data_IF_985098634830
#
_entry.id   IF_985098634830
#
_cell.length_a   1.000
_cell.length_b   1.000
_cell.length_c   1.000
_cell.angle_alpha   90.00
_cell.angle_beta   90.00
_cell.angle_gamma   90.00
#
_symmetry.space_group_name_H-M   'P 1'
#
loop_
_entity.id
_entity.type
_entity.pdbx_description
1 polymer ?
#
# COMPACT_ATOMS: atom_id res chain seq x y z
N UNK A 1 1.03 -29.81 7.35
CA UNK A 1 -0.70 -29.76 7.27
C UNK A 1 -1.19 -28.13 7.77
N UNK A 2 -1.16 -27.45 6.38
CA UNK A 2 -1.46 -26.01 6.47
C UNK A 2 -2.69 -25.70 7.18
N UNK A 3 -2.75 -25.29 8.34
CA UNK A 3 -3.88 -24.93 9.08
C UNK A 3 -4.44 -23.77 7.49
N UNK A 4 -5.92 -23.77 7.07
CA UNK A 4 -6.13 -22.95 6.30
C UNK A 4 -6.90 -21.93 7.10
N UNK A 5 -6.11 -20.82 7.55
CA UNK A 5 -6.71 -19.46 8.05
C UNK A 5 -7.30 -19.13 7.45
N UNK A 6 -8.40 -19.05 7.97
CA UNK A 6 -9.76 -18.06 7.08
C UNK A 6 -9.54 -16.89 7.46
N UNK A 7 -9.39 -15.94 6.13
CA UNK A 7 -8.87 -14.69 5.75
C UNK A 7 -10.00 -13.84 6.48
N UNK A 8 -11.56 -14.13 7.11
CA UNK A 8 -12.67 -13.27 7.27
C UNK A 8 -12.17 -13.41 8.69
N UNK A 9 -11.38 -14.49 9.40
CA UNK A 9 -11.13 -14.43 10.83
C UNK A 9 -9.92 -13.65 11.66
N UNK A 10 -8.92 -13.71 10.42
CA UNK A 10 -7.61 -12.74 10.20
C UNK A 10 -8.37 -10.96 10.41
N UNK A 11 -8.84 -11.25 9.55
CA UNK A 11 -8.98 -9.39 9.47
C UNK A 11 -10.31 -8.88 10.30
N UNK A 12 -11.18 -9.97 10.75
CA UNK A 12 -11.91 -9.42 12.65
C UNK A 12 -11.08 -9.38 13.66
N UNK A 13 -10.05 -10.02 13.61
CA UNK A 13 -9.19 -10.24 14.47
C UNK A 13 -8.26 -8.78 14.11
N UNK A 14 -8.03 -8.41 13.15
CA UNK A 14 -6.79 -6.97 13.18
C UNK A 14 -8.31 -5.53 13.16
N UNK A 15 -9.06 -6.23 13.34
CA UNK A 15 -10.18 -5.13 13.53
C UNK A 15 -10.18 -4.78 14.85
N UNK A 16 -10.56 -5.74 15.20
CA UNK A 16 -10.85 -6.20 16.90
C UNK A 16 -9.68 -6.05 17.41
N UNK A 17 -8.51 -5.92 17.30
CA UNK A 17 -7.30 -5.98 17.64
C UNK A 17 -7.26 -4.10 17.82
N UNK A 18 -7.22 -3.56 16.64
CA UNK A 18 -7.17 -2.35 16.86
C UNK A 18 -8.27 -1.30 17.65
N UNK A 19 -9.36 -1.72 17.31
CA UNK A 19 -10.39 -1.25 18.24
C UNK A 19 -10.22 -1.20 19.37
N UNK A 20 -9.90 -2.51 20.39
CA UNK A 20 -9.53 -2.80 21.40
C UNK A 20 -8.18 -1.96 22.00
N UNK A 21 -7.08 -1.98 21.52
CA UNK A 21 -6.11 -1.01 21.22
C UNK A 21 -6.75 0.85 21.45
N UNK A 22 -7.66 1.39 21.01
CA UNK A 22 -7.92 2.41 20.64
C UNK A 22 -8.71 2.36 22.30
N UNK A 23 -9.49 1.54 23.02
CA UNK A 23 -10.17 1.69 23.96
C UNK A 23 -8.89 1.27 25.27
N UNK A 24 -8.53 0.77 24.70
CA UNK A 24 -6.97 0.48 25.77
C UNK A 24 -6.14 1.79 25.99
N UNK A 25 -5.90 2.49 24.69
CA UNK A 25 -5.47 3.55 25.10
C UNK A 25 -6.03 4.65 25.78
N UNK A 26 -7.66 4.73 25.46
CA UNK A 26 -8.36 5.69 25.93
C UNK A 26 -8.51 5.16 27.83
N UNK A 27 -8.57 4.24 27.69
CA UNK A 27 -8.31 3.99 29.66
C UNK A 27 -7.57 4.62 29.72
N UNK A 28 -6.11 4.70 29.96
CA UNK A 28 -5.20 4.53 29.99
C UNK A 28 -5.10 6.54 29.89
N UNK A 29 -5.62 6.45 29.34
CA UNK A 29 -5.54 8.65 29.19
C UNK A 29 -6.39 8.93 30.01
N UNK A 30 -7.50 8.26 30.17
CA UNK A 30 -8.62 8.64 31.10
C UNK A 30 -8.19 8.51 32.96
N UNK A 31 -7.53 7.12 32.86
CA UNK A 31 -6.64 6.94 34.19
C UNK A 31 -5.78 7.97 34.40
N UNK A 32 -5.42 9.09 33.82
CA UNK A 32 -4.08 10.02 33.83
C UNK A 32 -2.72 8.95 34.47
N UNK A 33 -2.86 8.09 33.75
CA UNK A 33 -1.80 7.24 33.05
C UNK A 33 -0.69 7.68 32.43
N UNK A 34 -0.95 7.97 31.45
CA UNK A 34 -0.58 9.00 30.32
C UNK A 34 0.10 10.21 30.53
N UNK A 35 0.10 10.84 31.44
CA UNK A 35 0.34 12.69 31.38
C UNK A 35 2.01 12.46 31.87
N UNK A 36 2.51 11.64 32.18
CA UNK A 36 3.88 11.32 32.57
C UNK A 36 4.87 11.01 31.35
N UNK A 37 5.59 11.91 30.68
CA UNK A 37 6.48 11.07 29.23
C UNK A 37 7.31 9.87 29.73
N UNK A 38 8.22 9.93 30.85
CA UNK A 38 8.14 8.88 31.47
C UNK A 38 7.68 7.59 31.79
N UNK A 39 6.72 7.97 32.32
CA UNK A 39 5.84 6.66 32.47
C UNK A 39 4.94 6.36 31.49
N UNK A 40 4.74 6.88 30.07
CA UNK A 40 4.43 6.63 28.93
C UNK A 40 5.23 5.76 28.14
N UNK A 41 6.59 6.35 27.97
CA UNK A 41 7.56 5.19 27.58
C UNK A 41 7.92 4.17 28.45
N UNK A 42 7.95 3.89 29.31
CA UNK A 42 7.61 2.86 30.42
C UNK A 42 7.30 1.44 30.09
N UNK A 43 5.57 2.24 29.68
CA UNK A 43 4.31 1.23 29.57
C UNK A 43 4.66 0.90 28.40
N UNK A 44 4.97 2.12 27.33
CA UNK A 44 4.95 1.61 25.94
C UNK A 44 6.32 0.41 25.41
N UNK A 45 7.51 0.47 26.29
CA UNK A 45 8.70 -0.49 25.89
C UNK A 45 8.11 -1.75 26.79
N UNK A 46 7.71 -1.52 28.26
CA UNK A 46 7.11 -2.98 27.99
C UNK A 46 6.31 -4.13 27.63
N UNK A 47 4.82 -2.99 26.96
CA UNK A 47 4.10 -3.79 25.94
C UNK A 47 4.68 -4.25 24.75
N UNK A 48 5.57 -3.75 24.18
CA UNK A 48 6.17 -4.21 23.33
C UNK A 48 7.39 -5.04 23.22
N UNK A 49 8.33 -5.10 24.32
CA UNK A 49 8.55 -6.97 25.03
C UNK A 49 8.12 -7.60 25.18
N UNK A 50 6.94 -7.15 26.14
CA UNK A 50 5.82 -8.50 26.19
C UNK A 50 5.17 -8.79 25.03
N UNK A 51 4.35 -8.17 23.86
CA UNK A 51 4.29 -8.94 22.67
C UNK A 51 5.28 -9.75 22.43
N UNK A 52 6.95 -9.15 21.62
CA UNK A 52 8.07 -10.45 21.35
C UNK A 52 8.17 -11.47 21.98
N UNK A 53 7.92 -11.28 23.35
CA UNK A 53 7.99 -12.80 24.14
C UNK A 53 6.81 -13.74 23.74
N UNK A 54 6.01 -13.06 23.94
CA UNK A 54 4.01 -13.60 23.58
C UNK A 54 4.13 -14.49 22.49
N UNK A 55 4.79 -13.69 21.13
CA UNK A 55 4.94 -14.16 19.83
C UNK A 55 5.91 -14.75 19.64
N UNK A 56 6.63 -15.40 20.63
CA UNK A 56 7.61 -16.37 20.69
C UNK A 56 7.22 -17.95 21.40
N UNK A 57 6.52 -17.78 22.17
CA UNK A 57 6.01 -18.60 22.95
C UNK A 57 4.87 -19.50 22.67
N UNK A 58 3.78 -18.84 22.37
CA UNK A 58 2.38 -19.04 21.89
C UNK A 58 1.79 -18.60 20.11
N UNK A 59 1.64 -19.55 19.96
CA UNK A 59 1.03 -20.06 18.39
C UNK A 59 -0.68 -19.87 18.14
N UNK A 60 -1.08 -19.32 19.21
CA UNK A 60 -2.70 -19.84 18.74
C UNK A 60 -3.32 -18.38 18.19
N UNK A 61 -4.56 -18.35 17.43
CA UNK A 61 -5.49 -17.14 16.92
C UNK A 61 -5.76 -16.46 17.80
N UNK A 62 -5.71 -16.78 18.76
CA UNK A 62 -6.91 -15.56 19.96
C UNK A 62 -5.89 -15.20 20.24
N UNK A 63 -4.61 -15.35 20.91
CA UNK A 63 -3.58 -14.41 21.56
C UNK A 63 -3.06 -13.41 20.00
N UNK A 64 -3.36 -13.70 18.83
CA UNK A 64 -3.14 -12.37 17.85
C UNK A 64 -3.94 -11.01 17.64
N UNK A 65 -5.25 -11.09 18.61
CA UNK A 65 -5.71 -9.93 18.40
C UNK A 65 -5.21 -9.12 19.87
N UNK A 66 -4.78 -9.96 20.80
CA UNK A 66 -3.82 -9.72 22.12
C UNK A 66 -2.14 -9.13 21.36
N UNK A 67 -1.70 -9.65 20.53
CA UNK A 67 -0.36 -9.48 20.40
C UNK A 67 -0.44 -8.20 19.28
N UNK A 68 -1.84 -8.23 18.73
CA UNK A 68 -2.07 -6.55 17.81
C UNK A 68 -2.44 -5.21 18.89
N UNK A 69 -2.66 -5.40 19.88
CA UNK A 69 -3.34 -4.44 20.76
C UNK A 69 -1.92 -3.79 21.40
N UNK A 70 -1.15 -4.94 22.06
CA UNK A 70 -0.06 -4.71 22.85
C UNK A 70 0.99 -4.14 21.35
N UNK A 71 1.23 -4.15 20.46
CA UNK A 71 1.73 -3.86 19.94
C UNK A 71 1.31 -2.35 19.39
N UNK A 72 0.20 -2.39 18.59
CA UNK A 72 -0.11 -0.76 18.75
C UNK A 72 -0.38 0.37 19.97
N UNK A 73 -0.75 0.10 21.04
CA UNK A 73 -0.80 0.54 22.07
C UNK A 73 0.53 0.94 22.56
N UNK A 74 1.53 0.02 22.81
CA UNK A 74 3.33 0.08 22.94
C UNK A 74 3.72 0.97 22.17
N UNK A 75 3.52 1.06 20.88
CA UNK A 75 4.21 1.75 19.95
C UNK A 75 4.14 2.92 19.79
N UNK A 76 2.59 3.60 20.24
CA UNK A 76 1.65 4.85 20.21
C UNK A 76 2.17 5.47 21.71
N UNK A 77 2.34 4.69 22.89
CA UNK A 77 2.97 5.33 24.11
C UNK A 77 4.75 5.37 23.47
N UNK A 78 5.29 5.03 23.59
CA UNK A 78 6.36 4.92 22.84
C UNK A 78 6.96 6.19 22.34
N UNK A 79 5.61 6.24 21.32
CA UNK A 79 5.47 7.73 20.27
C UNK A 79 5.15 8.89 21.64
N UNK A 80 4.27 8.72 22.17
CA UNK A 80 3.83 9.76 23.34
C UNK A 80 5.06 10.26 24.51
N UNK A 81 5.43 9.39 24.60
CA UNK A 81 6.15 9.65 25.68
C UNK A 81 8.09 9.86 25.28
N UNK A 82 8.22 9.88 23.49
CA UNK A 82 9.78 10.42 23.01
C UNK A 82 9.23 11.61 22.33
N UNK A 83 7.95 12.76 22.24
CA UNK A 83 7.15 13.35 22.29
C UNK A 83 7.94 14.72 21.93
N UNK A 84 9.30 15.18 22.52
CA UNK A 84 10.23 16.33 23.11
C UNK A 84 11.19 16.16 21.74
N UNK A 85 11.53 14.89 21.15
CA UNK A 85 12.28 13.91 20.10
C UNK A 85 11.93 13.19 19.17
N UNK A 86 11.32 14.04 17.96
CA UNK A 86 10.66 13.36 16.92
C UNK A 86 11.75 12.29 16.18
N UNK A 87 12.54 12.93 16.31
CA UNK A 87 14.08 12.27 15.08
C UNK A 87 14.12 10.68 15.93
N UNK A 88 14.52 11.02 17.25
CA UNK A 88 14.65 10.39 17.97
C UNK A 88 13.74 9.23 18.16
N UNK A 89 12.43 9.48 17.93
CA UNK A 89 11.46 8.72 18.03
C UNK A 89 11.38 7.67 16.71
N UNK A 90 11.88 8.37 15.94
CA UNK A 90 10.99 7.76 13.91
C UNK A 90 12.54 6.67 14.05
N UNK A 91 13.39 6.91 14.73
CA UNK A 91 14.55 6.25 14.06
C UNK A 91 14.38 4.65 15.51
N UNK A 92 14.04 5.18 16.59
CA UNK A 92 13.82 4.24 17.03
C UNK A 92 12.60 2.97 17.06
N UNK A 93 11.37 3.40 16.30
CA UNK A 93 10.23 2.96 15.79
C UNK A 93 10.88 2.13 14.80
N UNK A 94 12.21 2.74 13.56
CA UNK A 94 12.59 1.61 12.31
C UNK A 94 13.31 0.72 13.18
N UNK A 95 14.17 0.69 14.26
CA UNK A 95 15.11 -0.43 15.11
C UNK A 95 13.89 -1.07 15.63
N UNK A 96 13.19 -0.65 16.16
CA UNK A 96 12.28 -1.60 17.25
C UNK A 96 11.50 -2.23 15.38
N UNK A 97 10.94 -1.51 14.58
CA UNK A 97 10.34 -2.69 13.40
C UNK A 97 10.92 -3.45 12.52
N UNK A 98 12.59 -3.46 12.62
CA UNK A 98 13.22 -4.12 11.93
C UNK A 98 13.42 -5.54 12.99
N UNK A 99 13.57 -5.30 14.14
CA UNK A 99 13.77 -5.97 15.63
C UNK A 99 12.60 -7.48 14.88
N UNK A 100 11.49 -6.55 15.71
CA UNK A 100 9.86 -7.04 15.52
C UNK A 100 9.56 -8.25 14.34
N UNK A 101 10.41 -7.66 12.81
CA UNK A 101 10.15 -8.23 11.67
C UNK A 101 10.97 -9.80 12.01
N UNK A 102 12.14 -9.31 12.38
CA UNK A 102 13.60 -10.59 12.20
C UNK A 102 12.89 -11.60 13.74
N UNK A 103 12.51 -10.97 14.51
CA UNK A 103 12.13 -11.91 16.23
C UNK A 103 10.51 -12.83 16.09
N UNK A 104 10.00 -12.14 14.81
CA UNK A 104 8.33 -12.60 15.06
C UNK A 104 8.18 -13.91 14.44
N UNK A 105 7.67 -14.91 14.66
CA UNK A 105 7.07 -15.90 13.69
C UNK A 105 5.98 -16.42 13.39
N UNK A 106 4.90 -15.37 13.54
CA UNK A 106 3.10 -15.54 12.92
C UNK A 106 3.15 -14.49 12.15
N UNK A 107 2.57 -14.38 11.38
CA UNK A 107 1.71 -13.52 10.08
C UNK A 107 1.28 -12.22 10.60
N UNK A 108 0.88 -12.07 11.26
CA UNK A 108 0.22 -10.56 11.88
C UNK A 108 1.73 -9.59 12.34
N UNK A 109 2.53 -9.85 13.18
CA UNK A 109 3.32 -9.15 13.64
C UNK A 109 4.55 -8.56 12.91
N UNK A 110 4.84 -9.41 11.53
CA UNK A 110 5.95 -9.37 10.93
C UNK A 110 4.81 -8.36 9.91
N UNK A 111 3.94 -8.52 9.23
CA UNK A 111 2.50 -7.54 8.84
C UNK A 111 2.45 -5.79 9.29
N UNK A 112 2.36 -6.03 10.64
CA UNK A 112 2.30 -4.73 11.53
C UNK A 112 3.47 -3.75 10.99
N UNK A 113 5.11 -4.97 11.87
CA UNK A 113 6.37 -3.90 11.41
C UNK A 113 6.59 -3.54 9.87
N UNK A 114 6.45 -3.75 8.92
CA UNK A 114 6.17 -3.55 7.86
C UNK A 114 5.48 -2.14 7.44
N UNK A 115 4.49 -2.31 8.23
CA UNK A 115 3.58 -0.62 7.92
C UNK A 115 4.32 0.07 8.88
N UNK A 116 4.56 -0.26 10.18
CA UNK A 116 5.29 0.24 11.22
C UNK A 116 6.37 1.18 10.77
N UNK A 117 7.42 -0.08 9.83
CA UNK A 117 8.87 0.65 9.18
C UNK A 117 8.35 1.78 8.25
N UNK A 118 7.44 1.18 7.10
CA UNK A 118 6.89 2.96 6.37
C UNK A 118 6.63 3.64 6.93
N UNK A 119 5.78 3.55 7.89
CA UNK A 119 5.16 4.99 8.25
C UNK A 119 6.47 5.56 9.14
N UNK A 120 6.98 4.95 9.98
CA UNK A 120 8.60 5.53 10.68
C UNK A 120 9.21 6.20 9.79
N UNK A 121 9.35 5.70 8.20
CA UNK A 121 10.77 6.02 7.47
C UNK A 121 9.98 7.27 6.74
N UNK A 122 8.92 7.36 6.49
CA UNK A 122 8.27 8.11 6.19
C UNK A 122 8.14 9.86 6.94
N UNK A 123 7.73 9.82 8.29
CA UNK A 123 7.88 10.40 9.79
C UNK A 123 9.38 11.14 9.34
N UNK A 124 10.33 10.40 9.40
CA UNK A 124 11.71 11.10 9.24
C UNK A 124 12.03 11.49 8.08
N UNK A 125 11.30 11.13 7.11
CA UNK A 125 11.25 12.00 5.75
C UNK A 125 10.94 13.49 5.68
N UNK A 126 9.67 13.14 6.23
CA UNK A 126 9.09 14.38 6.71
C UNK A 126 9.32 15.52 7.40
N UNK A 127 9.90 14.88 8.39
CA UNK A 127 10.46 15.84 9.39
C UNK A 127 11.80 16.50 8.48
N UNK A 128 12.92 15.81 8.63
CA UNK A 128 13.74 16.54 7.52
C UNK A 128 13.35 17.25 7.09
N UNK A 129 12.56 17.13 5.75
CA UNK A 129 12.60 18.10 5.09
C UNK A 129 11.43 19.30 5.56
N UNK A 130 11.03 19.42 6.77
CA UNK A 130 10.36 20.89 7.47
C UNK A 130 9.05 20.87 6.92
N UNK A 131 8.29 19.73 5.76
CA UNK A 131 7.56 19.69 4.98
C UNK A 131 6.97 18.60 4.55
N UNK A 132 5.89 18.19 4.05
CA UNK A 132 4.91 16.71 4.12
C UNK A 132 5.26 16.85 2.58
N UNK A 133 5.88 17.71 1.91
CA UNK A 133 6.35 17.78 0.28
C UNK A 133 7.01 16.46 -0.12
N UNK A 134 7.95 15.48 0.67
CA UNK A 134 8.68 14.50 0.97
C UNK A 134 7.74 13.36 0.50
N UNK A 135 6.34 13.40 0.86
CA UNK A 135 5.02 12.70 1.14
C UNK A 135 5.32 12.04 -0.58
N UNK A 136 5.80 12.64 -2.08
CA UNK A 136 5.67 12.31 -3.11
C UNK A 136 7.14 11.23 -3.05
N UNK A 137 8.11 11.93 -3.02
CA UNK A 137 9.67 11.58 -2.71
C UNK A 137 9.20 9.96 -2.13
N UNK A 138 8.77 10.21 -1.10
CA UNK A 138 8.87 8.40 -0.30
C UNK A 138 7.70 7.06 -0.54
N UNK A 139 6.65 7.55 -1.84
CA UNK A 139 6.02 6.72 -2.41
C UNK A 139 7.04 5.94 -3.72
N UNK A 140 7.93 6.16 -3.42
CA UNK A 140 8.85 6.12 -4.79
C UNK A 140 9.29 4.73 -4.53
N UNK A 141 10.55 4.62 -3.40
CA UNK A 141 10.33 3.47 -2.84
C UNK A 141 10.11 2.13 -2.34
N UNK A 142 8.57 2.62 -1.95
CA UNK A 142 7.61 1.50 -1.25
C UNK A 142 6.94 1.29 -3.01
N UNK A 143 6.70 1.76 -4.10
CA UNK A 143 6.60 1.30 -4.95
C UNK A 143 7.56 0.65 -5.82
N UNK A 144 8.52 0.89 -5.87
CA UNK A 144 9.92 0.55 -6.05
C UNK A 144 10.24 -1.05 -5.41
N UNK A 145 10.30 -0.99 -4.04
CA UNK A 145 10.11 -1.92 -3.08
C UNK A 145 9.43 -3.37 -3.94
N UNK A 146 7.90 -3.27 -3.78
CA UNK A 146 6.63 -3.62 -4.31
C UNK A 146 6.92 -4.30 -5.67
N UNK A 147 7.73 -3.55 -6.52
CA UNK A 147 7.35 -3.75 -7.90
C UNK A 147 8.75 -4.72 -7.92
N UNK A 148 9.81 -4.57 -7.20
CA UNK A 148 11.22 -5.43 -7.26
C UNK A 148 10.51 -6.92 -6.71
N UNK A 149 9.82 -7.06 -5.72
CA UNK A 149 9.82 -8.16 -5.01
C UNK A 149 9.05 -9.09 -5.62
N UNK A 150 7.68 -8.58 -6.85
CA UNK A 150 7.21 -9.04 -7.47
C UNK A 150 7.72 -9.39 -8.76
N UNK A 151 8.61 -8.68 -9.57
CA UNK A 151 9.75 -9.12 -10.55
C UNK A 151 10.53 -10.48 -10.18
N UNK A 152 10.72 -9.96 -8.70
CA UNK A 152 11.98 -11.47 -8.41
C UNK A 152 11.19 -12.86 -7.90
N UNK A 153 9.72 -12.68 -7.70
CA UNK A 153 8.84 -14.04 -7.02
C UNK A 153 9.64 -14.53 -7.43
N UNK A 154 9.44 -15.43 -9.43
CA UNK A 154 9.90 -16.46 -9.87
C UNK A 154 11.51 -16.57 -9.12
N UNK A 155 12.73 -15.90 -9.04
CA UNK A 155 13.70 -15.87 -8.77
C UNK A 155 13.40 -16.83 -6.88
N UNK A 156 12.65 -16.28 -6.13
CA UNK A 156 12.56 -16.82 -4.70
C UNK A 156 11.60 -17.71 -4.58
N UNK A 157 10.74 -18.49 -5.60
CA UNK A 157 10.21 -19.50 -5.84
C UNK A 157 11.47 -21.01 -6.69
N UNK A 158 12.62 -20.11 -6.97
CA UNK A 158 13.46 -21.16 -6.62
C UNK A 158 14.17 -21.70 -5.69
N UNK A 159 14.27 -20.66 -5.16
CA UNK A 159 15.23 -21.03 -3.60
C UNK A 159 14.78 -21.74 -2.30
N UNK A 160 14.65 -22.84 -2.55
CA UNK A 160 14.42 -24.16 -0.66
C UNK A 160 14.83 -23.39 0.55
N UNK A 161 13.84 -22.53 0.57
CA UNK A 161 14.23 -22.05 2.40
C UNK A 161 13.22 -21.72 2.79
N UNK A 162 12.41 -23.00 3.14
CA UNK A 162 10.84 -23.06 4.15
C UNK A 162 10.91 -21.78 4.98
N UNK A 163 11.58 -21.03 5.44
CA UNK A 163 11.44 -20.57 6.74
C UNK A 163 11.59 -18.88 5.89
N UNK A 164 12.21 -18.64 4.55
CA UNK A 164 12.23 -17.33 3.85
C UNK A 164 10.92 -16.77 4.04
N UNK A 165 10.25 -18.23 2.79
CA UNK A 165 9.01 -18.32 2.25
C UNK A 165 7.69 -17.67 3.37
N UNK A 166 7.81 -18.27 4.57
CA UNK A 166 6.84 -17.85 5.36
C UNK A 166 6.60 -16.65 6.11
N UNK A 167 7.56 -15.67 6.02
CA UNK A 167 7.95 -14.03 5.88
C UNK A 167 8.04 -13.13 4.79
N UNK A 168 8.05 -14.11 3.75
CA UNK A 168 7.62 -13.58 2.09
C UNK A 168 5.82 -13.45 2.27
N UNK A 169 4.99 -13.65 2.32
CA UNK A 169 3.73 -13.52 2.48
C UNK A 169 3.23 -12.20 3.34
N UNK A 170 3.96 -12.39 4.44
CA UNK A 170 3.36 -11.06 5.35
C UNK A 170 3.79 -9.26 4.97
N UNK A 171 5.29 -9.21 4.24
CA UNK A 171 6.45 -9.10 3.67
C UNK A 171 5.39 -8.31 2.52
N UNK A 172 5.09 -9.15 1.63
CA UNK A 172 4.42 -8.67 0.26
C UNK A 172 2.75 -8.03 1.09
N UNK A 173 2.30 -8.19 1.35
CA UNK A 173 0.85 -7.76 2.05
C UNK A 173 1.33 -6.71 2.73
N UNK A 174 2.13 -6.27 3.52
CA UNK A 174 2.75 -5.37 4.26
C UNK A 174 2.50 -4.40 3.34
N UNK A 175 3.80 -4.33 2.20
CA UNK A 175 3.98 -3.23 1.33
C UNK A 175 2.82 -2.91 -0.03
N UNK A 176 2.12 -3.44 0.01
CA UNK A 176 1.07 -3.52 -0.57
C UNK A 176 -0.39 -2.56 0.22
N UNK A 177 -0.47 -2.81 1.19
CA UNK A 177 -1.79 -2.25 1.78
C UNK A 177 -0.44 -0.85 2.34
N UNK A 178 0.95 -0.57 2.34
CA UNK A 178 1.84 0.48 2.92
C UNK A 178 1.14 1.57 1.28
N UNK A 179 1.47 0.66 0.22
CA UNK A 179 1.39 1.23 -1.06
C UNK A 179 -0.04 2.46 -1.88
N UNK A 180 -1.31 1.42 -1.04
CA UNK A 180 -2.41 1.69 -1.35
C UNK A 180 -2.29 2.99 -0.23
N UNK A 181 -1.80 2.78 1.12
CA UNK A 181 -2.03 4.36 2.19
C UNK A 181 -1.04 5.36 1.59
N UNK A 182 -0.14 5.38 0.80
CA UNK A 182 0.72 5.85 -0.13
C UNK A 182 0.31 6.69 -0.99
N UNK A 183 -0.33 5.85 -1.58
CA UNK A 183 -1.27 6.65 -3.41
C UNK A 183 -2.47 7.46 -2.38
N UNK A 184 -3.06 6.48 -1.82
CA UNK A 184 -4.27 7.63 -1.52
C UNK A 184 -3.73 8.75 -0.23
N UNK A 185 -2.82 8.29 0.01
CA UNK A 185 -2.10 10.31 0.67
C UNK A 185 -2.04 11.28 -0.14
N UNK A 186 -1.41 10.47 -1.26
CA UNK A 186 -1.47 11.62 -2.56
C UNK A 186 -2.49 12.38 -3.28
N UNK A 187 -3.15 11.63 -2.81
CA UNK A 187 -4.67 12.16 -3.25
C UNK A 187 -5.30 13.29 -2.84
N UNK A 188 -4.58 13.71 -1.35
CA UNK A 188 -5.37 14.36 -0.63
C UNK A 188 -4.27 16.33 -0.72
N UNK A 189 -5.05 16.89 -1.47
CA UNK A 189 -4.40 18.52 -2.34
C UNK A 189 -3.87 19.11 -0.68
N UNK A 190 -4.09 18.62 0.30
CA UNK A 190 -3.29 19.34 1.86
C UNK A 190 -2.18 18.91 1.97
N UNK A 191 -1.70 17.57 1.73
CA UNK A 191 -0.43 17.01 1.68
C UNK A 191 0.26 16.93 0.66
N UNK A 192 -0.41 17.53 -0.54
CA UNK A 192 0.71 17.52 -1.47
C UNK A 192 0.77 19.66 -2.20
N UNK A 193 0.20 19.94 -1.18
CA UNK A 193 0.14 21.72 -1.75
C UNK A 193 1.55 22.40 -1.20
N UNK A 194 2.78 22.40 -1.68
CA UNK A 194 3.33 23.42 -1.62
C UNK A 194 4.75 23.48 -2.42
N UNK A 195 5.40 24.50 -3.07
CA UNK A 195 5.56 25.19 -4.45
C UNK A 195 6.36 24.44 -4.85
N UNK A 196 6.42 24.14 -6.68
CA UNK A 196 7.16 23.50 -7.44
C UNK A 196 6.07 22.04 -7.44
N UNK A 197 4.87 21.69 -6.66
CA UNK A 197 4.36 20.39 -7.52
C UNK A 197 3.92 19.80 -8.57
N UNK A 198 4.19 20.39 -9.56
CA UNK A 198 3.88 20.27 -10.91
C UNK A 198 5.26 19.31 -11.23
N UNK A 199 6.58 20.16 -11.45
CA UNK A 199 8.06 19.24 -11.69
C UNK A 199 7.70 17.71 -11.19
N UNK A 200 7.65 17.75 -9.61
CA UNK A 200 7.84 16.64 -9.07
C UNK A 200 6.72 15.62 -8.95
N UNK A 201 5.34 16.24 -9.34
CA UNK A 201 4.16 15.07 -9.84
C UNK A 201 4.84 14.76 -11.02
N UNK A 202 4.84 15.25 -11.70
CA UNK A 202 5.83 15.05 -12.68
C UNK A 202 7.15 13.92 -13.16
N UNK A 203 7.58 14.04 -12.21
CA UNK A 203 8.74 13.18 -11.54
C UNK A 203 8.46 11.52 -11.60
N UNK A 204 7.62 12.07 -10.51
CA UNK A 204 7.10 10.56 -9.71
C UNK A 204 6.31 9.69 -10.87
N UNK A 205 5.32 10.80 -11.57
CA UNK A 205 4.70 9.50 -12.81
C UNK A 205 5.49 9.08 -13.58
N UNK A 206 6.46 9.56 -14.19
CA UNK A 206 7.72 9.11 -15.32
C UNK A 206 8.18 8.06 -14.44
N UNK A 207 8.54 8.19 -12.99
CA UNK A 207 8.53 6.92 -12.34
C UNK A 207 7.66 5.39 -12.05
N UNK A 208 6.58 5.81 -12.18
CA UNK A 208 5.23 5.11 -11.67
C UNK A 208 5.38 4.65 -13.18
N UNK A 209 5.42 5.43 -14.80
CA UNK A 209 5.22 4.60 -15.70
C UNK A 209 6.15 4.15 -16.40
N UNK A 210 7.36 4.09 -15.60
CA UNK A 210 8.93 3.15 -16.15
C UNK A 210 8.13 1.96 -15.31
N UNK A 211 8.07 1.77 -14.38
CA UNK A 211 7.33 1.08 -13.45
C UNK A 211 5.95 -0.34 -14.24
N UNK A 212 4.84 0.80 -14.81
CA UNK A 212 3.99 0.19 -15.64
C UNK A 212 4.62 -0.37 -17.10
N UNK A 213 5.86 -0.15 -17.45
CA UNK A 213 6.31 -0.38 -18.92
C UNK A 213 6.88 -1.74 -18.43
N UNK A 214 7.54 -1.94 -17.18
CA UNK A 214 8.07 -3.23 -16.73
C UNK A 214 6.90 -4.33 -16.42
N UNK A 215 6.34 -4.18 -16.09
CA UNK A 215 5.15 -4.77 -15.55
C UNK A 215 4.54 -5.50 -17.10
N UNK A 216 4.08 -4.69 -18.08
CA UNK A 216 3.80 -4.75 -19.39
C UNK A 216 4.63 -5.80 -20.03
N UNK A 217 5.62 -5.95 -19.78
CA UNK A 217 6.91 -6.17 -20.65
C UNK A 217 6.55 -7.67 -20.00
N UNK A 218 6.54 -7.92 -18.87
CA UNK A 218 6.31 -9.12 -17.50
C UNK A 218 4.83 -9.84 -18.06
N UNK A 219 4.08 -9.46 -18.22
CA UNK A 219 2.62 -9.82 -19.19
C UNK A 219 2.54 -10.40 -20.36
N UNK A 220 3.45 -9.14 -21.14
CA UNK A 220 3.30 -10.10 -22.55
C UNK A 220 4.46 -11.05 -22.95
N UNK A 221 5.60 -11.39 -22.05
CA UNK A 221 6.09 -12.62 -21.91
C UNK A 221 5.74 -13.66 -21.39
N UNK A 222 5.30 -13.46 -20.51
CA UNK A 222 3.96 -14.61 -19.79
C UNK A 222 2.88 -15.52 -20.91
N UNK A 223 2.49 -14.14 -21.58
CA UNK A 223 1.49 -14.24 -22.44
C UNK A 223 1.52 -14.96 -24.18
N UNK A 224 2.64 -15.00 -24.05
CA UNK A 224 3.34 -15.63 -25.35
C UNK A 224 3.06 -15.13 -26.94
N UNK A 225 2.84 -13.52 -26.77
CA UNK A 225 2.37 -12.35 -27.88
C UNK A 225 3.30 -13.02 -28.63
N UNK A 226 2.95 -13.62 -30.01
CA UNK A 226 4.23 -13.70 -31.02
C UNK A 226 4.26 -12.50 -31.98
N UNK A 227 3.39 -11.88 -32.38
CA UNK A 227 3.32 -10.88 -32.48
C UNK A 227 4.08 -9.39 -32.50
N UNK A 228 4.85 -8.64 -32.95
CA UNK A 228 5.92 -7.50 -32.57
C UNK A 228 4.71 -6.40 -32.91
N UNK A 229 4.43 -6.36 -34.14
CA UNK A 229 3.67 -5.33 -34.11
C UNK A 229 2.18 -5.29 -33.05
N UNK A 230 1.74 -6.05 -32.18
CA UNK A 230 1.16 -5.72 -31.54
C UNK A 230 1.38 -5.72 -30.47
N UNK A 231 2.71 -6.36 -29.60
CA UNK A 231 3.64 -5.76 -28.64
C UNK A 231 3.63 -4.52 -29.13
N UNK A 232 4.31 -3.81 -29.88
CA UNK A 232 4.52 -2.64 -30.41
C UNK A 232 2.88 -0.91 -29.82
N UNK A 233 2.06 -1.73 -30.28
CA UNK A 233 0.93 -1.42 -30.24
C UNK A 233 0.08 -1.17 -28.56
N UNK A 234 0.65 -2.29 -28.07
CA UNK A 234 -0.02 -1.96 -26.68
C UNK A 234 1.06 -0.70 -26.03
N UNK A 235 2.25 -0.97 -26.06
CA UNK A 235 3.18 -0.17 -25.49
C UNK A 235 2.95 1.50 -25.90
N UNK A 236 2.63 1.64 -27.16
CA UNK A 236 1.88 2.79 -27.54
C UNK A 236 1.00 3.33 -26.58
N UNK A 237 -0.17 2.68 -26.94
CA UNK A 237 -2.18 2.64 -26.53
C UNK A 237 -1.45 2.67 -24.64
N UNK A 238 -0.74 2.42 -23.83
CA UNK A 238 -0.21 2.39 -22.88
C UNK A 238 0.52 3.84 -22.65
N UNK A 239 1.51 4.15 -23.56
CA UNK A 239 1.74 5.88 -23.12
C UNK A 239 1.14 6.66 -23.67
N UNK A 240 -0.30 6.91 -24.35
CA UNK A 240 -1.53 7.15 -24.41
C UNK A 240 -2.16 7.52 -23.34
N UNK A 241 -2.43 6.32 -22.54
CA UNK A 241 -2.70 6.23 -21.90
C UNK A 241 -2.12 7.12 -20.58
N UNK A 242 -1.39 6.48 -20.32
CA UNK A 242 -0.80 7.18 -19.30
C UNK A 242 -0.45 8.48 -19.58
N UNK A 243 -0.13 9.43 -21.12
CA UNK A 243 -0.01 10.81 -20.93
C UNK A 243 -1.01 11.56 -20.34
N UNK A 244 -2.39 11.54 -20.00
CA UNK A 244 -3.09 12.33 -19.29
C UNK A 244 -3.07 12.44 -17.64
N UNK A 245 -2.16 11.63 -17.21
CA UNK A 245 -1.86 11.22 -15.81
C UNK A 245 -0.68 11.57 -15.22
N UNK A 246 0.23 12.40 -15.79
CA UNK A 246 1.43 13.15 -15.64
C UNK A 246 0.93 14.00 -14.51
N UNK A 247 0.18 14.90 -14.66
CA UNK A 247 -0.89 15.85 -13.55
C UNK A 247 -1.02 15.04 -12.00
N UNK A 248 -0.96 13.85 -12.22
CA UNK A 248 -1.94 12.73 -11.19
C UNK A 248 -1.94 11.45 -10.84
N UNK A 249 -0.44 11.11 -10.17
CA UNK A 249 0.37 10.12 -10.06
C UNK A 249 -0.39 9.31 -9.21
N UNK A 250 -0.93 9.38 -8.51
CA UNK A 250 -2.01 8.42 -7.94
C UNK A 250 -2.68 8.12 -8.76
N UNK A 251 -3.38 8.04 -10.05
CA UNK A 251 -3.71 7.72 -10.75
C UNK A 251 -3.13 6.48 -11.53
N UNK A 252 -1.94 6.60 -12.39
CA UNK A 252 -0.83 6.19 -12.89
C UNK A 252 -0.49 4.75 -11.62
N UNK A 253 -0.22 5.28 -10.38
CA UNK A 253 -0.05 4.71 -9.27
C UNK A 253 -1.61 3.44 -9.16
N UNK A 254 -2.43 4.03 -8.94
CA UNK A 254 -3.33 2.83 -9.20
C UNK A 254 -3.64 2.05 -10.14
N UNK A 255 -3.26 2.20 -11.33
CA UNK A 255 -3.43 1.24 -12.40
C UNK A 255 -2.30 0.27 -12.40
N UNK A 256 -0.71 0.88 -11.92
CA UNK A 256 0.49 0.02 -11.77
C UNK A 256 -0.04 -1.11 -10.13
N UNK A 257 -1.02 -0.81 -9.63
CA UNK A 257 -1.24 -1.69 -8.68
C UNK A 257 -2.72 -2.82 -9.14
N UNK A 258 -3.06 -2.41 -9.63
CA UNK A 258 -3.70 -2.91 -10.83
C UNK A 258 -3.13 -4.21 -11.82
N UNK A 259 -2.45 -3.84 -12.31
CA UNK A 259 -1.32 -4.57 -13.14
C UNK A 259 -0.41 -5.31 -12.34
N UNK A 260 0.23 -5.08 -11.29
CA UNK A 260 0.73 -6.15 -10.29
C UNK A 260 -0.37 -7.47 -9.45
N UNK A 261 -1.17 -6.68 -9.46
CA UNK A 261 -2.47 -7.56 -9.23
C UNK A 261 -3.20 -9.00 -9.68
N UNK A 262 -2.97 -8.29 -10.83
CA UNK A 262 -3.61 -9.02 -12.17
C UNK A 262 -2.23 -10.30 -12.81
N UNK A 263 -0.99 -9.83 -12.45
CA UNK A 263 0.04 -10.83 -12.48
C UNK A 263 0.14 -11.86 -11.51
N UNK A 264 -0.05 -11.36 -10.27
CA UNK A 264 0.12 -12.34 -9.09
C UNK A 264 -1.01 -13.17 -9.22
N UNK A 265 -2.36 -12.55 -9.63
CA UNK A 265 -3.66 -13.30 -9.32
C UNK A 265 -4.52 -13.29 -8.12
N UNK A 266 -4.53 -12.33 -6.84
CA UNK A 266 -5.16 -12.95 -5.70
C UNK A 266 -6.06 -11.91 -5.71
N UNK A 267 -7.20 -12.43 -5.77
CA UNK A 267 -8.95 -11.76 -6.43
C UNK A 267 -8.76 -10.49 -4.78
N UNK A 268 -8.51 -10.94 -3.48
CA UNK A 268 -8.87 -9.66 -2.89
C UNK A 268 -8.19 -8.51 -2.51
N UNK A 269 -6.80 -8.93 -2.83
CA UNK A 269 -5.55 -7.42 -3.86
C UNK A 269 -5.96 -6.63 -4.70
N UNK A 270 -6.43 -7.55 -5.73
CA UNK A 270 -6.94 -7.18 -6.83
C UNK A 270 -8.09 -6.17 -7.02
N UNK A 271 -9.02 -6.59 -6.02
CA UNK A 271 -10.29 -5.92 -5.62
C UNK A 271 -9.91 -4.47 -4.60
N UNK A 272 -9.17 -5.00 -4.14
CA UNK A 272 -8.66 -3.41 -3.49
C UNK A 272 -7.88 -2.33 -4.17
N UNK A 273 -6.86 -2.51 -5.21
CA UNK A 273 -6.58 -2.04 -6.29
C UNK A 273 -7.45 -1.17 -7.41
N UNK A 274 -8.41 -2.07 -7.52
CA UNK A 274 -9.94 -1.69 -8.68
C UNK A 274 -9.97 -0.82 -7.23
N UNK A 275 -10.66 -0.89 -6.10
CA UNK A 275 -11.75 0.60 -5.40
C UNK A 275 -10.58 1.66 -5.35
N UNK A 276 -9.06 1.30 -5.39
CA UNK A 276 -8.53 2.93 -5.28
C UNK A 276 -8.44 3.25 -6.51
N UNK A 277 -8.90 2.49 -7.67
CA UNK A 277 -8.76 2.97 -9.14
C UNK A 277 -9.91 3.76 -9.05
N UNK A 278 -11.20 3.39 -8.73
CA UNK A 278 -12.38 4.19 -8.53
C UNK A 278 -12.19 5.22 -8.14
N UNK A 279 -11.99 5.15 -6.42
CA UNK A 279 -11.67 6.64 -5.79
C UNK A 279 -10.83 7.66 -6.38
N UNK A 280 -9.33 7.07 -6.89
CA UNK A 280 -8.42 7.84 -7.87
C UNK A 280 -9.22 8.77 -9.03
N UNK A 281 -10.02 7.80 -10.06
CA UNK A 281 -10.50 8.24 -11.05
C UNK A 281 -11.79 9.51 -10.64
N UNK A 282 -12.27 9.27 -9.33
CA UNK A 282 -13.34 9.83 -8.73
C UNK A 282 -12.93 11.69 -8.26
N UNK A 283 -11.65 11.42 -7.86
CA UNK A 283 -10.71 12.33 -7.07
C UNK A 283 -10.27 13.37 -8.36
N UNK A 284 -9.49 12.77 -9.07
CA UNK A 284 -9.19 13.57 -10.08
C UNK A 284 -9.95 14.03 -11.27
N UNK A 285 -11.40 13.50 -11.20
CA UNK A 285 -12.72 14.02 -11.72
C UNK A 285 -13.01 15.80 -11.13
N UNK A 286 -13.14 15.38 -9.89
CA UNK A 286 -13.51 16.46 -8.75
C UNK A 286 -12.36 17.15 -8.72
N UNK A 287 -11.18 17.26 -8.59
CA UNK A 287 -9.74 17.88 -8.54
C UNK A 287 -9.76 19.05 -9.81
N UNK A 288 -10.36 18.79 -11.38
CA UNK A 288 -10.53 18.98 -12.44
C UNK A 288 -11.04 20.44 -12.04
N UNK A 289 -10.23 21.42 -12.19
CA UNK A 289 -10.62 23.04 -12.39
C UNK A 289 -11.46 23.45 -13.54
N UNK A 290 -12.70 22.60 -13.51
CA UNK A 290 -13.60 22.75 -14.77
C UNK A 290 -15.32 23.12 -14.33
N UNK A 291 -15.62 24.09 -14.88
CA UNK A 291 -17.53 24.19 -14.07
C UNK A 291 -18.05 22.60 -14.44
N UNK A 292 -18.96 22.66 -13.53
CA UNK A 292 -19.37 21.78 -12.88
C UNK A 292 -20.75 21.05 -14.86
N UNK A 293 -21.39 22.44 -15.66
CA UNK A 293 -21.70 22.11 -16.25
C UNK A 293 -20.61 21.15 -17.53
N UNK A 294 -19.57 21.85 -18.06
CA UNK A 294 -18.54 21.12 -18.57
C UNK A 294 -17.94 19.96 -18.00
N UNK A 295 -17.86 19.72 -16.81
CA UNK A 295 -17.59 18.27 -16.27
C UNK A 295 -19.12 17.12 -17.27
N UNK A 296 -20.24 17.44 -16.41
CA UNK A 296 -20.71 16.86 -17.10
C UNK A 296 -21.33 16.35 -18.53
N UNK A 297 -20.96 17.39 -19.40
CA UNK A 297 -20.97 17.17 -20.81
C UNK A 297 -20.01 16.65 -21.14
N UNK A 298 -18.68 16.82 -20.35
CA UNK A 298 -17.27 15.42 -20.86
C UNK A 298 -17.85 14.29 -20.46
N UNK A 299 -18.91 13.42 -19.10
CA UNK A 299 -18.73 12.57 -19.23
C UNK A 299 -19.86 11.84 -19.56
N UNK A 300 -21.65 12.35 -20.10
CA UNK A 300 -22.09 12.36 -21.40
C UNK A 300 -21.47 11.71 -22.64
N UNK A 301 -20.59 12.44 -23.28
CA UNK A 301 -19.67 12.36 -24.35
C UNK A 301 -18.57 11.30 -24.16
N UNK A 302 -18.32 11.13 -23.18
CA UNK A 302 -17.43 9.49 -23.10
C UNK A 302 -18.54 8.41 -22.44
N UNK A 303 -19.82 8.50 -22.13
CA UNK A 303 -20.67 7.19 -21.99
C UNK A 303 -21.24 7.22 -23.13
N UNK A 304 -21.48 7.98 -24.37
CA UNK A 304 -21.85 7.78 -25.23
C UNK A 304 -20.42 7.09 -26.13
N UNK A 305 -19.28 7.19 -26.17
CA UNK A 305 -18.09 6.74 -26.79
C UNK A 305 -18.11 5.80 -26.23
N UNK A 306 -18.06 5.06 -24.76
CA UNK A 306 -17.96 4.19 -24.17
C UNK A 306 -19.37 3.02 -24.88
N UNK A 307 -20.56 3.37 -25.31
CA UNK A 307 -21.34 2.80 -25.41
C UNK A 307 -21.31 2.00 -26.64
N UNK A 308 -20.84 3.42 -27.93
CA UNK A 308 -20.23 3.02 -28.46
C UNK A 308 -18.89 1.86 -29.11
N UNK A 309 -18.30 2.13 -28.28
CA UNK A 309 -16.82 0.63 -28.24
C UNK A 309 -17.35 -0.41 -27.49
N UNK A 310 -18.45 -0.76 -26.78
CA UNK A 310 -18.98 -1.78 -26.32
C UNK A 310 -19.79 -2.55 -26.99
N UNK A 311 -20.52 -1.87 -28.04
CA UNK A 311 -21.23 -2.15 -29.25
C UNK A 311 -20.46 -2.88 -30.55
N UNK A 312 -19.57 -1.78 -30.36
CA UNK A 312 -18.48 -2.26 -31.55
C UNK A 312 -17.68 -3.97 -31.09
N UNK A 313 -17.24 -4.01 -29.94
CA UNK A 313 -16.70 -5.03 -29.60
C UNK A 313 -17.56 -5.88 -29.50
N UNK A 314 -18.89 -6.33 -28.94
CA UNK A 314 -19.90 -7.19 -29.01
C UNK A 314 -20.05 -7.53 -30.45
N UNK A 315 -20.20 -6.74 -31.38
CA UNK A 315 -20.91 -7.10 -32.58
C UNK A 315 -19.19 -8.20 -33.57
N UNK A 316 -18.06 -7.28 -32.79
CA UNK A 316 -16.99 -8.25 -33.22
C UNK A 316 -16.71 -9.47 -32.33
N UNK A 317 -16.92 -9.73 -31.25
CA UNK A 317 -17.04 -11.40 -30.44
C UNK A 317 -18.23 -11.90 -31.08
N UNK A 318 -19.20 -11.91 -31.96
CA UNK A 318 -20.23 -12.52 -32.88
C UNK A 318 -19.62 -13.03 -33.92
N UNK A 319 -18.69 -12.07 -34.54
CA UNK A 319 -17.89 -13.17 -35.74
C UNK A 319 -17.10 -13.79 -35.37
N UNK A 320 -16.42 -14.00 -34.23
CA UNK A 320 -15.62 -14.74 -34.22
C UNK A 320 -16.21 -16.57 -33.39
N UNK A 321 -17.04 -16.28 -32.77
CA UNK A 321 -18.32 -17.33 -32.62
C UNK A 321 -19.10 -17.76 -33.98
N UNK A 322 -18.54 -18.37 -34.63
CA UNK A 322 -19.03 -18.97 -36.02
C UNK A 322 -18.47 -20.87 -35.56
N UNK A 323 -19.71 -21.36 -34.70
CA UNK A 323 -19.66 -22.58 -34.50
C UNK A 323 -18.09 -23.66 -34.88
#
# INVERSE_FOLDING_TARGET
>A
MAQKHNLTILVVSIIGGILTAIFFLGFLALARIIQSDISSLIIGTLLIITTLIISRVVIRPFLDAMNITLYIAGCVLAGFGMSANIHALFFILIIISILTFFLSRGFILPFLSVILFNISLFGEVAYVFSSFYPLQIAVIPILGAFLFINAFEKLFEGTETENYFSKYRPFHAGLFVSSIVSLGGLSISYLVSETNSWLVSGILSVYIWVGLLIMIQQIIQVMKGDNPVNQVGIYILCIIICLPTVFAPYLSGSLLLILICFHYGYRAECAAALLLFIYAVSKYYYDLNLSLLTKSITLFFIGIACITAWYFFTQKRTRHEKI
#
